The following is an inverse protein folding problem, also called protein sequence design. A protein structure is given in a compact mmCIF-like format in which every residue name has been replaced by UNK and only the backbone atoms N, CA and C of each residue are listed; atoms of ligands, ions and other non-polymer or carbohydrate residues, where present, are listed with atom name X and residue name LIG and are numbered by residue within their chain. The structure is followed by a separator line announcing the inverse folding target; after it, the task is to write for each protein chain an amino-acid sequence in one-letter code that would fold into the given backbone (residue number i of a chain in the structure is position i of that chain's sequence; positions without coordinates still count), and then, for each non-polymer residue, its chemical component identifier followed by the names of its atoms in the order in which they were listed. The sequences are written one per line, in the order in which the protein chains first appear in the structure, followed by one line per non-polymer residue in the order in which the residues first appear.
data_IF_048117637061
#
_entry.id   IF_048117637061
#
_cell.length_a   1.000
_cell.length_b   1.000
_cell.length_c   1.000
_cell.angle_alpha   90.00
_cell.angle_beta   90.00
_cell.angle_gamma   90.00
#
_symmetry.space_group_name_H-M   'P 1'
#
loop_
_entity.id
_entity.type
_entity.pdbx_description
1 polymer ?
#
# COMPACT_ATOMS: atom_id res chain seq x y z
N UNK A 1 22.59 20.26 -23.70
CA UNK A 1 22.60 19.41 -22.57
C UNK A 1 21.62 18.76 -22.16
N UNK A 2 21.85 17.73 -22.28
CA UNK A 2 20.42 16.15 -21.96
C UNK A 2 20.71 16.11 -20.25
N UNK A 3 19.42 16.50 -19.65
CA UNK A 3 19.50 16.43 -18.09
C UNK A 3 19.59 14.75 -17.68
N UNK A 4 20.29 14.52 -16.95
CA UNK A 4 20.82 13.00 -16.21
C UNK A 4 19.03 12.59 -15.82
N UNK A 5 18.58 11.68 -16.63
CA UNK A 5 17.47 11.02 -15.72
C UNK A 5 18.17 10.84 -14.18
N UNK A 6 17.46 11.50 -13.06
CA UNK A 6 17.09 11.32 -11.78
C UNK A 6 16.48 9.94 -11.49
N UNK A 7 17.36 8.89 -11.45
CA UNK A 7 17.41 7.64 -10.74
C UNK A 7 16.77 8.04 -9.27
N UNK A 8 15.03 7.74 -9.42
CA UNK A 8 14.32 7.92 -8.23
C UNK A 8 15.00 6.96 -7.25
N UNK A 9 16.34 6.95 -6.36
CA UNK A 9 16.58 6.09 -5.27
C UNK A 9 15.44 6.45 -4.33
N UNK A 10 14.18 5.43 -4.57
CA UNK A 10 13.33 5.42 -3.21
C UNK A 10 14.30 4.92 -2.42
N UNK A 11 14.06 5.14 -0.45
CA UNK A 11 14.72 4.95 0.07
C UNK A 11 14.28 3.68 0.65
N UNK A 12 14.74 2.60 0.39
CA UNK A 12 14.26 1.11 0.97
C UNK A 12 13.98 1.13 2.24
N UNK A 13 14.73 1.05 3.08
CA UNK A 13 14.37 1.02 4.16
C UNK A 13 12.99 2.12 4.35
N UNK A 14 13.08 3.09 4.27
CA UNK A 14 11.70 4.30 4.18
C UNK A 14 10.73 3.58 4.12
N UNK A 15 10.52 3.01 2.30
CA UNK A 15 9.58 2.08 1.81
C UNK A 15 9.12 0.79 2.80
N UNK A 16 9.95 0.26 3.45
CA UNK A 16 9.81 -1.05 4.37
C UNK A 16 9.17 -1.02 5.16
N UNK A 17 9.30 0.43 6.04
CA UNK A 17 9.00 0.75 7.41
C UNK A 17 7.21 1.15 6.99
N UNK A 18 7.32 1.99 5.71
CA UNK A 18 6.03 2.73 5.28
C UNK A 18 4.78 1.42 5.20
N UNK A 19 5.45 0.34 4.31
CA UNK A 19 4.60 -1.38 4.66
C UNK A 19 4.34 -1.96 5.37
N UNK A 20 5.18 -1.77 6.38
CA UNK A 20 4.85 -2.24 8.05
C UNK A 20 3.60 -1.75 8.50
N UNK A 21 4.13 -0.12 8.55
CA UNK A 21 2.84 0.71 8.81
C UNK A 21 1.67 0.42 8.11
N UNK A 22 1.03 0.43 7.04
CA UNK A 22 0.68 -0.01 5.87
C UNK A 22 -0.21 -1.69 6.80
N UNK A 23 0.38 -2.68 7.14
CA UNK A 23 0.01 -3.44 7.20
C UNK A 23 -0.45 -3.57 8.90
N UNK A 24 0.57 -2.79 9.83
CA UNK A 24 -0.25 -2.14 10.85
C UNK A 24 -1.56 -1.81 10.89
N UNK A 25 -1.43 -0.36 9.98
CA UNK A 25 -3.26 0.17 10.28
C UNK A 25 -4.35 -0.65 9.89
N UNK A 26 -3.88 -1.58 8.58
CA UNK A 26 -4.73 -2.38 8.21
C UNK A 26 -5.83 -3.07 9.29
N UNK A 27 -4.52 -4.00 10.01
CA UNK A 27 -4.89 -4.70 11.15
C UNK A 27 -5.44 -4.16 11.89
N UNK A 28 -5.45 -2.79 12.52
CA UNK A 28 -6.31 -1.80 13.13
C UNK A 28 -7.49 -1.92 12.70
N UNK A 29 -8.06 -1.52 11.49
CA UNK A 29 -9.34 -1.23 10.66
C UNK A 29 -10.28 -2.42 11.04
N UNK A 30 -9.20 -3.64 10.69
CA UNK A 30 -10.29 -4.94 10.72
C UNK A 30 -10.43 -5.64 12.18
N UNK A 31 -9.39 -4.96 13.09
CA UNK A 31 -10.05 -4.94 14.12
C UNK A 31 -10.92 -4.32 15.20
N UNK A 32 -11.23 -3.33 14.32
CA UNK A 32 -12.63 -2.85 14.56
C UNK A 32 -13.61 -2.68 13.69
N UNK A 33 -13.91 -3.77 13.06
CA UNK A 33 -14.71 -4.36 12.43
C UNK A 33 -15.08 -3.64 11.04
N UNK A 34 -13.78 -2.84 10.27
CA UNK A 34 -13.97 -2.69 9.08
C UNK A 34 -13.37 -3.56 8.24
N UNK A 35 -14.25 -3.54 6.82
CA UNK A 35 -14.23 -4.50 5.63
C UNK A 35 -14.21 -3.60 4.55
N UNK A 36 -13.47 -4.16 3.19
CA UNK A 36 -13.66 -3.85 1.85
C UNK A 36 -14.28 -4.91 0.80
N UNK A 37 -15.11 -4.70 -0.14
CA UNK A 37 -15.04 -5.65 -0.85
C UNK A 37 -13.66 -6.04 -1.62
N UNK A 38 -14.13 -7.04 -2.55
CA UNK A 38 -13.01 -7.16 -3.86
C UNK A 38 -12.93 -6.30 -4.27
N UNK A 39 -14.19 -5.73 -5.19
CA UNK A 39 -14.61 -5.13 -6.65
C UNK A 39 -13.64 -3.52 -6.12
N UNK A 40 -14.01 -3.09 -4.71
CA UNK A 40 -13.86 -1.64 -4.50
C UNK A 40 -12.37 -1.67 -4.38
N UNK A 41 -11.53 -2.78 -3.71
CA UNK A 41 -9.93 -2.93 -3.59
C UNK A 41 -9.38 -3.12 -4.84
N UNK A 42 -9.97 -3.73 -5.65
CA UNK A 42 -9.12 -3.92 -7.00
C UNK A 42 -9.47 -2.32 -8.40
N UNK A 43 -10.84 -2.16 -7.89
CA UNK A 43 -10.92 -0.14 -8.72
C UNK A 43 -10.00 0.55 -7.92
N UNK A 44 -9.98 0.93 -6.46
CA UNK A 44 -8.52 1.60 -5.91
C UNK A 44 -7.42 1.37 -6.17
N UNK A 45 -7.14 -0.22 -6.19
CA UNK A 45 -5.79 -0.39 -6.84
C UNK A 45 -5.25 -0.10 -7.76
N UNK A 46 -6.11 -0.77 -8.90
CA UNK A 46 -5.95 0.04 -10.35
C UNK A 46 -5.71 1.56 -10.84
N UNK A 47 -6.77 2.34 -9.80
CA UNK A 47 -6.38 3.96 -10.10
C UNK A 47 -5.17 4.74 -9.11
N UNK A 48 -4.31 3.28 -8.65
CA UNK A 48 -3.08 4.03 -7.84
C UNK A 48 -3.28 4.80 -6.62
N UNK A 49 -4.67 4.76 -5.92
CA UNK A 49 -5.12 5.49 -5.00
C UNK A 49 -5.41 4.98 -3.33
N UNK A 50 -4.87 3.51 -3.50
CA UNK A 50 -5.46 2.48 -2.55
C UNK A 50 -5.17 3.01 -0.93
N UNK A 51 -4.44 3.64 -0.64
CA UNK A 51 -3.58 4.08 0.39
C UNK A 51 -4.14 6.02 0.99
N UNK A 52 -4.21 6.55 -0.43
CA UNK A 52 -4.71 7.81 -0.42
C UNK A 52 -7.25 7.01 0.30
N UNK A 53 -6.91 6.50 -0.53
CA UNK A 53 -8.68 6.56 -0.23
C UNK A 53 -8.32 5.77 1.15
N UNK A 54 -8.00 4.85 1.74
CA UNK A 54 -7.35 4.60 3.10
C UNK A 54 -7.39 5.99 3.91
N UNK A 55 -6.24 6.71 3.65
CA UNK A 55 -6.25 7.79 4.88
C UNK A 55 -7.74 8.86 4.93
N UNK A 56 -8.17 9.11 3.70
CA UNK A 56 -9.08 9.86 3.50
C UNK A 56 -10.57 9.56 4.66
N UNK A 57 -10.65 8.48 4.17
CA UNK A 57 -12.02 7.50 4.75
C UNK A 57 -12.04 7.69 6.35
N UNK A 58 -10.87 6.81 6.97
CA UNK A 58 -9.93 6.72 8.16
C UNK A 58 -9.19 7.58 8.79
N UNK A 59 -9.35 8.81 8.41
CA UNK A 59 -8.97 10.14 8.89
C UNK A 59 -8.56 10.04 9.81
N UNK A 60 -9.87 10.06 10.76
CA UNK A 60 -10.19 10.02 12.12
C UNK A 60 -9.51 9.16 13.63
N UNK A 61 -9.32 8.25 12.38
CA UNK A 61 -8.79 6.79 13.22
C UNK A 61 -7.23 6.54 12.87
N UNK A 62 -6.93 6.16 11.50
CA UNK A 62 -5.74 6.02 11.07
C UNK A 62 -4.21 6.83 11.60
N UNK A 63 -3.52 6.02 11.58
CA UNK A 63 -1.84 6.98 11.73
C UNK A 63 -0.94 6.54 10.97
N UNK A 64 -0.86 7.46 9.88
CA UNK A 64 0.45 7.33 8.59
C UNK A 64 1.43 8.16 9.02
N UNK A 65 2.52 7.66 9.58
CA UNK A 65 4.09 8.65 9.58
C UNK A 65 4.56 8.93 8.35
N UNK A 66 4.21 7.79 7.41
CA UNK A 66 5.21 7.66 6.26
C UNK A 66 4.44 8.26 5.16
N UNK A 67 2.82 8.28 5.08
CA UNK A 67 2.16 7.70 3.77
C UNK A 67 0.95 9.39 4.36
N UNK A 68 0.87 10.04 5.09
CA UNK A 68 0.34 10.78 5.30
C UNK A 68 0.77 12.41 4.32
N UNK A 69 0.51 12.81 3.23
CA UNK A 69 0.97 13.95 2.78
C UNK A 69 1.45 14.83 4.08
N UNK A 70 0.50 15.51 4.82
CA UNK A 70 1.02 16.47 5.75
C UNK A 70 2.29 16.02 6.80
N UNK A 71 2.78 14.64 6.47
CA UNK A 71 3.55 14.36 7.78
C UNK A 71 4.93 14.65 7.59
N UNK A 72 5.91 15.23 8.16
CA UNK A 72 7.04 15.24 8.05
C UNK A 72 8.03 14.33 7.53
N UNK A 73 7.63 13.20 7.68
CA UNK A 73 8.38 11.72 7.03
C UNK A 73 7.71 11.38 5.80
N UNK A 74 6.99 12.08 4.74
CA UNK A 74 6.34 11.91 3.65
C UNK A 74 7.33 12.15 2.71
N UNK A 75 7.46 11.17 1.94
CA UNK A 75 8.61 10.75 0.95
C UNK A 75 7.41 10.27 -0.22
N UNK A 76 7.63 10.97 -0.86
CA UNK A 76 6.51 11.42 -2.60
C UNK A 76 7.15 9.93 -3.28
N UNK A 77 8.47 9.71 -3.44
CA UNK A 77 8.72 8.59 -4.25
C UNK A 77 8.42 7.25 -3.45
N UNK A 78 8.13 6.80 -2.42
CA UNK A 78 7.55 5.92 -1.54
C UNK A 78 6.34 5.40 -1.81
N UNK A 79 5.36 6.65 -1.10
CA UNK A 79 3.99 6.83 -1.48
C UNK A 79 3.58 6.20 -2.88
N UNK A 80 4.18 7.20 -4.21
CA UNK A 80 3.95 6.94 -5.37
C UNK A 80 4.48 5.17 -6.07
N UNK A 81 6.01 4.76 -5.26
CA UNK A 81 6.20 3.26 -5.47
C UNK A 81 4.83 2.03 -5.02
N UNK A 82 4.60 2.81 -3.47
CA UNK A 82 3.54 1.24 -2.97
C UNK A 82 2.19 1.57 -3.83
N UNK A 83 1.78 2.60 -4.01
CA UNK A 83 0.62 2.89 -4.63
C UNK A 83 0.20 2.08 -6.05
N UNK A 84 1.15 2.39 -6.86
CA UNK A 84 1.59 1.54 -8.03
C UNK A 84 1.95 0.00 -7.88
N UNK A 85 2.55 -0.35 -7.03
CA UNK A 85 3.03 -1.90 -6.50
C UNK A 85 1.82 -2.33 -6.44
N UNK A 86 0.94 -1.98 -5.61
CA UNK A 86 -1.03 -2.19 -5.12
C UNK A 86 -1.32 -2.50 -6.36
N UNK A 87 -1.49 -1.86 -7.25
CA UNK A 87 -1.98 -1.53 -8.61
C UNK A 87 -1.68 -3.01 -9.45
N UNK A 88 0.09 -2.78 -9.19
CA UNK A 88 0.62 -4.37 -10.14
C UNK A 88 0.31 -5.71 -9.81
N UNK A 89 0.63 -5.77 -8.29
CA UNK A 89 0.21 -6.91 -7.75
C UNK A 89 -1.26 -7.02 -7.90
N UNK A 90 -2.01 -6.04 -7.71
CA UNK A 90 -4.01 -6.30 -7.60
C UNK A 90 -4.82 -6.97 -8.83
N UNK A 91 -3.60 -6.29 -10.23
CA UNK A 91 -3.89 -6.69 -11.61
C UNK A 91 -3.84 -8.51 -11.53
N UNK A 92 -2.76 -8.99 -10.78
CA UNK A 92 -1.82 -10.15 -10.76
C UNK A 92 -2.68 -11.47 -10.05
N UNK A 93 -3.51 -11.03 -8.56
CA UNK A 93 -3.90 -12.01 -8.03
C UNK A 93 -4.88 -11.44 -7.57
N UNK A 94 -6.04 -12.64 -6.87
CA UNK A 94 -7.66 -12.46 -6.08
C UNK A 94 -6.96 -12.92 -4.91
N UNK A 95 -8.68 -12.92 -4.49
CA UNK A 95 -8.97 -13.12 -2.77
C UNK A 95 -8.58 -14.73 -2.68
N UNK A 96 -9.00 -15.48 -3.54
CA UNK A 96 -8.54 -16.97 -3.93
C UNK A 96 -7.76 -17.65 -3.54
N UNK A 97 -6.39 -16.74 -4.46
CA UNK A 97 -4.57 -17.54 -4.42
C UNK A 97 -4.08 -17.26 -2.82
N UNK A 98 -5.00 -16.45 -2.18
CA UNK A 98 -4.59 -16.65 -0.41
C UNK A 98 -5.74 -17.03 0.48
N UNK A 99 -6.35 -17.96 -0.08
CA UNK A 99 -7.60 -18.65 0.41
C UNK A 99 -8.50 -17.87 1.25
N UNK A 100 -8.18 -16.59 1.07
CA UNK A 100 -9.76 -15.26 1.42
C UNK A 100 -10.82 -15.53 0.72
N UNK A 101 -12.08 -15.10 1.32
CA UNK A 101 -13.18 -14.57 0.34
C UNK A 101 -13.83 -13.26 0.83
N UNK A 102 -14.16 -12.63 1.48
CA UNK A 102 -14.36 -11.99 2.62
C UNK A 102 -14.09 -10.45 2.34
N UNK A 103 -13.01 -10.43 3.16
CA UNK A 103 -12.73 -8.73 3.89
C UNK A 103 -11.27 -8.89 2.36
N UNK A 104 -11.42 -7.54 1.29
CA UNK A 104 -10.04 -6.93 0.90
C UNK A 104 -9.16 -6.35 1.28
N UNK A 105 -9.39 -6.46 2.39
CA UNK A 105 -8.15 -5.52 3.28
C UNK A 105 -7.37 -6.14 3.27
N UNK A 106 -7.47 -7.86 4.25
CA UNK A 106 -6.72 -8.94 4.11
C UNK A 106 -5.87 -9.65 2.97
N UNK A 107 -6.99 -9.07 1.98
CA UNK A 107 -5.93 -9.33 0.71
C UNK A 107 -4.70 -7.98 0.79
N UNK A 108 -5.22 -6.71 0.78
CA UNK A 108 -4.45 -5.76 0.94
C UNK A 108 -2.77 -6.48 1.67
N UNK A 109 -2.91 -7.05 2.73
CA UNK A 109 -2.06 -7.64 3.62
C UNK A 109 -1.06 -8.63 3.03
N UNK A 110 -1.84 -9.29 2.12
CA UNK A 110 -0.98 -10.66 1.57
C UNK A 110 0.02 -9.43 0.65
N UNK A 111 -0.60 -8.55 -0.37
CA UNK A 111 0.23 -7.58 -0.98
C UNK A 111 1.17 -7.21 -0.42
N UNK A 112 0.80 -6.77 0.19
CA UNK A 112 2.31 -5.85 1.65
C UNK A 112 3.28 -6.74 1.42
N UNK A 113 3.43 -7.93 1.47
CA UNK A 113 4.39 -9.01 1.83
C UNK A 113 4.84 -9.36 0.53
N UNK A 114 4.16 -9.37 -0.83
CA UNK A 114 5.14 -9.12 -1.99
C UNK A 114 5.54 -7.69 -2.33
N UNK A 115 4.79 -6.81 -1.97
CA UNK A 115 5.76 -5.56 -1.94
C UNK A 115 6.83 -5.57 -0.85
N UNK A 116 7.20 -6.22 -0.04
CA UNK A 116 8.42 -6.13 1.01
C UNK A 116 9.29 -7.25 -0.12
N UNK A 117 9.22 -7.51 -0.56
CA UNK A 117 9.90 -9.05 -1.42
C UNK A 117 10.65 -7.90 -2.49
N UNK A 118 10.17 -7.25 -3.28
CA UNK A 118 10.35 -6.27 -4.32
C UNK A 118 11.17 -5.09 -3.54
N UNK A 119 10.73 -4.49 -2.38
CA UNK A 119 11.79 -3.70 -1.87
C UNK A 119 13.38 -4.56 -1.48
N UNK A 120 13.06 -5.81 -0.99
CA UNK A 120 14.66 -6.44 -0.58
C UNK A 120 15.16 -7.17 -1.48
N UNK A 121 14.33 -7.12 -2.96
CA UNK A 121 15.08 -7.79 -3.83
C UNK A 121 15.00 -9.16 -4.09
N UNK A 122 14.07 -9.95 -3.27
CA UNK A 122 13.52 -11.14 -3.33
C UNK A 122 12.93 -11.76 -4.50
N UNK A 123 13.14 -11.14 -5.72
CA UNK A 123 11.84 -11.26 -6.54
C UNK A 123 12.60 -11.85 -7.79
#
# INVERSE_FOLDING_TARGET
GVRPHRESHMNNKHATSAVHEIIREICRLVDSGHSMTRDQFHELSEQERFIAFLAEKYSSTIKLYYLADSSPLFEKDTSSFIENAFGRHANTVVMEDFGLKSNALLLAINICLAILREINGEV
#
